data_IF_301801080882
#
_entry.id   IF_301801080882
#
_cell.length_a   1.000
_cell.length_b   1.000
_cell.length_c   1.000
_cell.angle_alpha   90.00
_cell.angle_beta   90.00
_cell.angle_gamma   90.00
#
_symmetry.space_group_name_H-M   'P 1'
#
loop_
_entity.id
_entity.type
_entity.pdbx_description
1 polymer ?
#
# COMPACT_ATOMS: atom_id res chain seq x y z
N UNK A 1 4.44 21.02 -4.49
CA UNK A 1 4.43 19.55 -4.18
C UNK A 1 5.20 18.76 -4.12
N UNK A 2 4.71 17.40 -3.33
CA UNK A 2 5.44 16.21 -3.30
C UNK A 2 4.93 15.05 -4.27
N UNK A 3 6.20 14.04 -4.62
CA UNK A 3 5.94 13.12 -5.29
C UNK A 3 5.95 11.87 -4.36
N UNK A 4 5.14 11.00 -4.23
CA UNK A 4 5.13 9.76 -3.41
C UNK A 4 4.91 8.71 -4.22
N UNK A 5 5.69 7.03 -4.03
CA UNK A 5 5.38 6.01 -4.85
C UNK A 5 5.62 4.71 -3.66
N UNK A 6 4.78 3.94 -3.90
CA UNK A 6 4.55 2.83 -2.87
C UNK A 6 4.91 2.04 -3.89
N UNK A 7 6.03 1.01 -3.86
CA UNK A 7 6.30 0.13 -4.83
C UNK A 7 5.76 -1.23 -4.40
N UNK A 8 5.97 -2.13 -5.19
CA UNK A 8 5.52 -3.52 -5.61
C UNK A 8 5.90 -4.27 -4.55
N UNK A 9 5.57 -5.28 -3.93
CA UNK A 9 5.55 -6.14 -2.76
C UNK A 9 7.07 -6.43 -3.11
N UNK A 10 7.82 -7.21 -2.39
CA UNK A 10 9.23 -7.56 -2.72
C UNK A 10 10.18 -6.85 -3.97
N UNK A 11 9.98 -5.61 -4.24
CA UNK A 11 10.87 -5.16 -5.21
C UNK A 11 11.92 -3.81 -4.21
N UNK A 12 11.64 -4.02 -2.89
CA UNK A 12 12.53 -3.00 -2.38
C UNK A 12 12.78 -3.46 -0.79
N UNK A 13 13.99 -3.20 -0.42
CA UNK A 13 14.26 -3.88 1.16
C UNK A 13 13.52 -3.54 2.19
N UNK A 14 12.90 -4.39 2.82
CA UNK A 14 12.10 -3.77 4.01
C UNK A 14 12.95 -4.35 5.54
N UNK A 15 13.13 -3.23 6.44
CA UNK A 15 13.97 -3.70 7.66
C UNK A 15 13.05 -4.53 8.69
N UNK A 16 13.11 -5.84 8.15
CA UNK A 16 12.95 -7.01 8.72
C UNK A 16 13.64 -8.36 8.89
N UNK A 17 14.06 -8.88 9.69
CA UNK A 17 14.77 -10.30 9.06
C UNK A 17 13.79 -11.71 8.10
N UNK A 18 12.78 -11.14 8.08
CA UNK A 18 12.37 -12.05 6.69
C UNK A 18 11.31 -11.14 5.96
N UNK A 19 12.04 -10.12 5.63
CA UNK A 19 11.58 -8.99 4.19
C UNK A 19 9.89 -8.77 4.42
N UNK A 20 9.11 -9.17 5.21
CA UNK A 20 7.33 -8.79 5.48
C UNK A 20 7.36 -8.38 6.66
N UNK A 21 7.39 -7.53 7.21
CA UNK A 21 6.85 -6.27 7.87
C UNK A 21 5.44 -6.37 7.69
N UNK A 22 5.01 -6.59 8.65
CA UNK A 22 3.35 -6.54 9.00
C UNK A 22 2.75 -7.42 7.54
N UNK A 23 3.48 -9.16 8.03
CA UNK A 23 3.27 -9.96 6.97
C UNK A 23 2.98 -9.67 5.47
N UNK A 24 3.72 -8.79 4.65
CA UNK A 24 4.08 -8.20 3.74
C UNK A 24 3.20 -7.00 3.30
N UNK A 25 2.33 -6.62 3.80
CA UNK A 25 1.64 -5.28 4.13
C UNK A 25 2.52 -3.40 4.32
N UNK A 26 3.68 -3.76 4.44
CA UNK A 26 4.95 -2.64 4.57
C UNK A 26 5.61 -2.87 3.31
N UNK A 27 5.84 -1.72 3.07
CA UNK A 27 6.77 -1.45 2.02
C UNK A 27 7.63 -0.31 1.87
N UNK A 28 8.97 0.14 1.60
CA UNK A 28 9.68 1.38 2.07
C UNK A 28 10.09 1.98 0.79
N UNK A 29 10.01 3.06 0.61
CA UNK A 29 10.55 3.93 -0.54
C UNK A 29 10.65 5.46 -0.13
N UNK A 30 11.41 6.18 -0.64
CA UNK A 30 11.25 7.92 -0.59
C UNK A 30 9.92 8.46 -0.62
N UNK A 31 9.40 10.00 0.08
CA UNK A 31 8.70 11.21 -0.65
C UNK A 31 9.88 12.02 -1.64
N UNK A 32 10.00 12.41 -2.58
CA UNK A 32 10.94 13.18 -3.17
C UNK A 32 9.97 14.62 -4.21
N UNK A 33 10.78 15.52 -4.85
CA UNK A 33 9.81 16.78 -5.19
C UNK A 33 9.95 16.35 -6.80
N UNK A 34 10.26 14.98 -7.05
CA UNK A 34 10.12 14.78 -8.87
C UNK A 34 10.16 13.34 -8.93
N UNK A 35 9.29 12.42 -9.98
CA UNK A 35 9.41 11.28 -10.59
C UNK A 35 10.83 10.45 -10.51
N UNK A 36 11.46 11.70 -11.26
CA UNK A 36 13.06 11.30 -11.86
C UNK A 36 14.06 10.59 -10.63
N UNK A 37 13.70 11.87 -9.30
CA UNK A 37 14.14 11.07 -7.69
C UNK A 37 13.88 9.74 -7.08
N UNK A 38 12.57 10.00 -7.51
CA UNK A 38 11.71 8.80 -7.24
C UNK A 38 12.11 7.21 -7.69
N UNK A 39 12.55 7.83 -9.56
CA UNK A 39 13.09 6.20 -10.13
C UNK A 39 14.54 6.14 -9.74
N UNK A 40 15.33 7.03 -9.57
CA UNK A 40 16.97 7.00 -9.20
C UNK A 40 16.85 6.48 -7.52
N UNK A 41 16.06 7.01 -7.03
CA UNK A 41 16.60 6.19 -5.37
C UNK A 41 15.99 5.12 -5.06
N UNK A 42 15.02 4.70 -6.27
CA UNK A 42 14.36 2.94 -6.31
C UNK A 42 15.18 2.11 -7.21
N UNK A 43 16.18 2.46 -7.91
CA UNK A 43 17.25 1.80 -8.70
C UNK A 43 18.46 1.02 -7.55
N UNK A 44 18.90 2.47 -6.94
CA UNK A 44 19.79 2.37 -5.73
C UNK A 44 18.93 0.87 -4.60
N UNK A 45 17.40 1.12 -4.01
CA UNK A 45 17.01 0.04 -3.09
C UNK A 45 16.70 -0.60 -3.81
N UNK A 46 15.99 -1.27 -4.59
CA UNK A 46 15.43 -2.13 -5.61
C UNK A 46 16.57 -3.64 -5.01
N UNK A 47 15.93 -4.61 -4.43
CA UNK A 47 16.33 -5.82 -4.27
C UNK A 47 17.28 -6.68 -5.67
N UNK A 48 18.48 -7.29 -5.16
CA UNK A 48 18.95 -7.74 -6.41
C UNK A 48 19.28 -9.05 -5.96
N UNK A 49 18.69 -9.80 -4.78
CA UNK A 49 18.67 -10.79 -3.92
C UNK A 49 17.07 -11.39 -3.43
N UNK A 50 16.95 -12.52 -4.24
CA UNK A 50 15.96 -13.24 -3.56
C UNK A 50 15.66 -13.27 -2.03
N UNK A 51 14.51 -12.70 -2.15
CA UNK A 51 13.48 -12.42 -0.54
C UNK A 51 12.66 -13.76 -0.38
N UNK A 52 11.89 -13.62 0.99
CA UNK A 52 10.70 -14.74 0.82
C UNK A 52 9.41 -14.71 0.03
N UNK A 53 9.45 -12.75 -0.84
CA UNK A 53 8.34 -12.76 -1.75
C UNK A 53 9.22 -13.28 -2.92
N UNK A 54 8.30 -13.63 -4.21
CA UNK A 54 8.83 -13.39 -5.49
C UNK A 54 9.09 -12.17 -6.01
N UNK A 55 10.32 -11.51 -6.27
CA UNK A 55 10.43 -10.21 -6.69
C UNK A 55 9.45 -10.15 -8.14
N UNK A 56 8.70 -8.88 -8.05
CA UNK A 56 7.94 -8.21 -9.47
C UNK A 56 9.11 -7.98 -10.30
N UNK A 57 8.60 -8.74 -11.59
CA UNK A 57 9.02 -8.00 -12.76
C UNK A 57 9.80 -6.48 -12.85
N UNK A 58 10.81 -5.96 -13.33
CA UNK A 58 11.28 -4.90 -13.06
C UNK A 58 12.39 -4.13 -13.68
N UNK A 59 12.48 -3.21 -14.62
CA UNK A 59 13.39 -2.84 -15.47
C UNK A 59 14.64 -2.80 -14.53
N UNK A 60 15.60 -2.84 -15.61
CA UNK A 60 17.32 -2.86 -15.52
C UNK A 60 17.79 -1.70 -14.31
N UNK A 61 17.05 -0.59 -15.11
CA UNK A 61 17.04 0.67 -14.41
C UNK A 61 15.70 1.57 -14.76
N UNK A 62 15.14 2.09 -13.38
CA UNK A 62 14.03 2.63 -13.32
C UNK A 62 14.04 4.45 -13.92
N UNK A 63 15.46 4.87 -13.61
CA UNK A 63 15.64 6.22 -13.95
C UNK A 63 16.00 5.68 -15.59
N UNK A 64 16.15 5.12 -16.07
CA UNK A 64 16.46 5.10 -17.51
C UNK A 64 15.07 4.81 -18.28
N UNK A 65 13.77 4.23 -17.94
CA UNK A 65 12.62 3.99 -18.20
C UNK A 65 11.62 4.71 -18.19
N UNK A 66 12.04 5.85 -17.43
CA UNK A 66 11.50 7.53 -17.75
C UNK A 66 11.53 7.81 -19.28
N UNK A 67 12.75 7.69 -19.95
CA UNK A 67 12.86 7.83 -21.44
C UNK A 67 11.50 7.11 -22.28
N UNK A 68 11.29 6.25 -22.06
CA UNK A 68 10.41 5.28 -22.37
C UNK A 68 8.87 5.83 -22.56
N UNK A 69 8.14 5.94 -23.90
CA UNK A 69 6.56 6.44 -23.68
C UNK A 69 5.62 5.25 -23.52
N UNK A 70 4.95 6.03 -22.64
CA UNK A 70 4.08 4.45 -21.92
C UNK A 70 3.27 3.72 -22.93
N UNK A 71 3.10 4.34 -24.29
CA UNK A 71 1.82 3.77 -24.74
C UNK A 71 0.63 4.67 -24.79
N UNK A 72 -0.49 3.89 -24.90
CA UNK A 72 -1.91 4.25 -24.69
C UNK A 72 -2.32 3.41 -23.68
N UNK A 73 -2.55 4.05 -22.50
CA UNK A 73 -2.99 3.52 -21.24
C UNK A 73 -4.69 2.84 -21.11
N UNK A 74 -5.16 2.34 -20.80
CA UNK A 74 -6.70 1.97 -20.53
C UNK A 74 -7.01 2.19 -18.89
N UNK A 75 -7.25 3.35 -18.52
CA UNK A 75 -7.17 3.94 -17.52
C UNK A 75 -9.05 3.89 -16.42
N UNK A 76 -9.00 3.28 -15.39
CA UNK A 76 -10.00 3.36 -14.80
C UNK A 76 -10.10 4.20 -13.84
N UNK A 77 -11.26 5.27 -13.80
CA UNK A 77 -11.46 6.92 -13.42
C UNK A 77 -12.44 6.48 -12.08
N UNK A 78 -11.86 6.13 -10.71
CA UNK A 78 -13.25 5.62 -9.78
C UNK A 78 -13.07 7.38 -9.31
N UNK A 79 -14.14 7.49 -9.04
CA UNK A 79 -14.96 9.06 -8.59
C UNK A 79 -15.81 8.63 -6.96
N UNK A 80 -15.76 7.37 -6.62
CA UNK A 80 -16.72 6.89 -5.78
C UNK A 80 -15.84 6.75 -4.60
N UNK A 81 -15.67 7.20 -3.52
CA UNK A 81 -14.96 6.72 -1.86
C UNK A 81 -15.54 5.18 -2.09
N UNK A 82 -14.03 4.20 -0.99
CA UNK A 82 -14.59 2.96 -1.48
C UNK A 82 -15.19 2.26 0.13
N UNK A 83 -15.42 3.55 1.13
CA UNK A 83 -16.27 3.02 1.83
C UNK A 83 -17.61 4.37 2.27
N UNK A 84 -18.06 4.59 1.25
CA UNK A 84 -19.56 5.53 0.63
C UNK A 84 -18.97 6.72 1.49
N UNK A 85 -17.82 7.23 2.11
CA UNK A 85 -17.60 8.19 2.49
C UNK A 85 -17.67 9.62 1.53
N UNK A 86 -18.15 10.80 1.90
CA UNK A 86 -17.99 11.70 0.91
C UNK A 86 -16.80 12.13 0.40
N UNK A 87 -16.65 12.31 -1.12
CA UNK A 87 -15.54 13.17 -1.32
C UNK A 87 -15.70 14.56 -1.25
N UNK A 88 -14.85 15.50 -1.23
CA UNK A 88 -14.62 16.78 -0.78
C UNK A 88 -14.51 17.45 -2.80
N UNK A 89 -15.51 18.41 -3.08
CA UNK A 89 -15.38 18.67 -4.59
C UNK A 89 -14.49 19.30 -5.25
N UNK A 90 -13.79 19.97 -4.54
CA UNK A 90 -12.16 20.10 -4.53
C UNK A 90 -11.42 18.84 -5.15
N UNK A 91 -11.22 17.95 -4.54
CA UNK A 91 -10.55 16.60 -4.95
C UNK A 91 -11.08 15.91 -6.13
N UNK A 92 -12.76 16.19 -6.24
CA UNK A 92 -13.26 15.85 -7.76
C UNK A 92 -12.96 16.41 -8.82
N UNK A 93 -12.68 17.75 -8.64
CA UNK A 93 -12.60 18.51 -9.73
C UNK A 93 -10.96 18.26 -10.10
N UNK A 94 -10.21 18.51 -9.21
CA UNK A 94 -8.61 17.91 -9.81
C UNK A 94 -8.85 16.80 -10.16
N UNK A 95 -9.11 15.45 -10.11
CA UNK A 95 -9.24 14.22 -10.80
C UNK A 95 -9.63 14.49 -11.94
N UNK A 96 -10.67 15.13 -11.77
CA UNK A 96 -11.26 15.07 -13.64
C UNK A 96 -10.58 16.02 -14.13
N UNK A 97 -9.58 16.83 -13.52
CA UNK A 97 -9.05 17.81 -14.51
C UNK A 97 -7.52 16.61 -14.76
N UNK A 98 -7.34 16.28 -13.73
CA UNK A 98 -6.29 15.15 -14.11
C UNK A 98 -6.74 13.88 -15.58
N UNK A 99 -7.91 13.31 -15.26
CA UNK A 99 -8.46 12.48 -16.48
C UNK A 99 -8.29 12.95 -17.84
N UNK A 100 -8.85 14.55 -17.75
CA UNK A 100 -9.19 15.04 -18.90
C UNK A 100 -7.51 15.08 -19.57
N UNK A 101 -6.59 15.79 -18.34
CA UNK A 101 -5.20 15.69 -19.21
C UNK A 101 -4.66 14.53 -19.89
N UNK A 102 -5.04 13.34 -19.35
CA UNK A 102 -5.24 11.47 -19.81
C UNK A 102 -5.77 11.78 -21.22
N UNK A 103 -6.28 11.91 -21.31
CA UNK A 103 -7.06 11.78 -22.61
C UNK A 103 -6.87 12.74 -22.98
N UNK A 104 -6.23 13.90 -23.07
CA UNK A 104 -5.94 14.80 -24.00
C UNK A 104 -3.91 13.85 -24.82
N UNK A 105 -3.79 13.54 -23.77
CA UNK A 105 -2.08 12.58 -24.36
C UNK A 105 -2.67 11.30 -24.71
N UNK A 106 -3.98 10.94 -24.98
CA UNK A 106 -4.23 10.12 -26.04
C UNK A 106 -4.59 8.76 -25.25
N UNK A 107 -4.67 8.74 -24.06
CA UNK A 107 -5.23 7.39 -23.18
C UNK A 107 -6.94 7.47 -23.18
N UNK A 108 -7.17 6.22 -22.45
CA UNK A 108 -8.37 5.26 -22.49
C UNK A 108 -9.38 5.82 -21.24
N UNK A 109 -10.10 6.32 -21.27
CA UNK A 109 -10.51 6.79 -19.95
C UNK A 109 -11.73 6.42 -19.99
N UNK A 110 -12.43 5.25 -18.48
CA UNK A 110 -13.44 4.92 -18.14
C UNK A 110 -14.16 5.06 -17.10
N UNK A 111 -15.23 5.30 -16.30
CA UNK A 111 -15.37 5.49 -15.16
C UNK A 111 -15.69 4.18 -14.84
N UNK A 112 -15.51 3.73 -13.45
CA UNK A 112 -15.32 2.25 -12.94
C UNK A 112 -15.90 2.79 -10.98
N UNK A 113 -16.20 1.26 -10.99
CA UNK A 113 -16.96 0.78 -9.68
C UNK A 113 -15.46 0.11 -9.12
N UNK A 114 -14.80 0.69 -7.87
CA UNK A 114 -13.79 -0.37 -7.15
C UNK A 114 -14.49 -1.72 -7.15
N UNK A 115 -13.31 -2.87 -7.42
CA UNK A 115 -13.77 -4.03 -7.75
C UNK A 115 -13.97 -5.08 -6.47
N UNK A 116 -12.89 -4.48 -5.04
CA UNK A 116 -13.30 -4.88 -3.74
C UNK A 116 -14.70 -4.07 -2.40
N UNK A 117 -14.40 -4.71 -2.30
CA UNK A 117 -15.10 -4.13 -0.92
C UNK A 117 -14.77 -3.84 0.28
N UNK A 118 -14.07 -2.61 0.52
CA UNK A 118 -13.40 -2.33 1.26
C UNK A 118 -13.42 -2.42 3.07
N UNK A 119 -14.83 -2.69 3.17
CA UNK A 119 -15.03 -2.64 4.80
C UNK A 119 -14.57 -3.67 5.51
N UNK A 120 -14.67 -5.10 4.83
CA UNK A 120 -14.59 -5.88 5.51
C UNK A 120 -12.81 -6.03 5.21
N UNK A 121 -11.57 -5.55 4.23
CA UNK A 121 -10.65 -5.27 3.70
C UNK A 121 -9.98 -4.55 5.15
N UNK A 122 -10.67 -3.46 5.91
CA UNK A 122 -10.04 -2.53 6.84
C UNK A 122 -10.15 -2.85 7.83
N UNK A 123 -11.24 -4.06 8.24
CA UNK A 123 -11.70 -4.85 9.73
C UNK A 123 -10.12 -5.36 9.37
N UNK A 124 -9.78 -6.39 8.37
CA UNK A 124 -8.80 -7.50 8.15
C UNK A 124 -7.42 -6.77 8.66
N UNK A 125 -7.38 -5.79 8.07
CA UNK A 125 -5.89 -5.12 8.09
C UNK A 125 -5.94 -4.43 9.67
N UNK A 126 -6.67 -4.03 9.85
CA UNK A 126 -6.98 -3.51 11.82
C UNK A 126 -6.46 -4.44 12.57
N UNK A 127 -6.92 -5.76 12.18
CA UNK A 127 -6.28 -6.98 13.07
C UNK A 127 -4.97 -7.20 12.67
N UNK A 128 -4.44 -7.62 11.59
CA UNK A 128 -3.11 -7.32 11.28
C UNK A 128 -2.12 -6.61 11.94
N UNK A 129 -2.49 -5.24 12.05
CA UNK A 129 -1.48 -4.09 12.51
C UNK A 129 -1.85 -3.97 13.97
N UNK A 130 -3.31 -4.40 14.50
CA UNK A 130 -3.32 -4.21 15.88
C UNK A 130 -1.82 -5.30 16.48
N UNK A 131 -1.96 -6.98 16.15
CA UNK A 131 -1.45 -8.39 15.99
C UNK A 131 0.01 -7.92 15.82
N UNK A 132 0.59 -6.92 15.23
CA UNK A 132 1.82 -6.89 14.82
C UNK A 132 2.31 -5.88 16.03
N UNK A 133 1.95 -4.87 16.28
CA UNK A 133 2.00 -4.12 16.88
C UNK A 133 1.80 -4.81 18.73
N UNK A 134 1.24 -5.55 18.92
CA UNK A 134 1.07 -6.03 20.19
C UNK A 134 2.51 -7.02 19.68
N UNK A 135 2.53 -7.71 19.65
CA UNK A 135 4.27 -8.35 19.13
C UNK A 135 4.77 -7.57 19.72
N UNK A 136 5.56 -6.26 19.11
CA UNK A 136 6.64 -5.71 19.11
C UNK A 136 6.81 -5.27 20.17
N UNK A 137 5.46 -4.47 20.89
CA UNK A 137 5.61 -4.12 22.08
C UNK A 137 5.87 -5.27 23.15
N UNK A 138 5.27 -6.64 23.23
CA UNK A 138 5.37 -7.43 24.08
C UNK A 138 7.00 -7.53 24.16
N UNK A 139 7.87 -8.21 22.99
CA UNK A 139 9.02 -8.40 22.62
C UNK A 139 9.81 -7.06 23.02
N UNK A 140 9.82 -6.11 22.87
CA UNK A 140 10.49 -5.02 23.87
C UNK A 140 10.45 -4.87 24.60
N UNK A 141 8.88 -4.67 25.87
CA UNK A 141 9.11 -4.51 27.32
C UNK A 141 9.49 -6.23 27.84
N UNK A 142 9.36 -7.05 27.03
CA UNK A 142 10.00 -8.14 27.73
C UNK A 142 11.55 -8.38 27.71
N UNK A 143 12.17 -7.38 26.78
CA UNK A 143 13.74 -7.31 26.50
C UNK A 143 14.13 -6.26 28.05
N UNK A 144 13.29 -5.22 28.07
CA UNK A 144 13.58 -4.21 29.11
C UNK A 144 13.06 -5.08 30.54
N UNK A 145 12.32 -5.96 30.72
CA UNK A 145 12.45 -6.14 32.24
C UNK A 145 10.62 -5.38 32.45
N UNK A 146 10.13 -5.19 31.65
CA UNK A 146 9.14 -3.91 32.20
C UNK A 146 7.90 -4.16 31.75
N UNK A 147 6.52 -3.80 32.34
CA UNK A 147 5.44 -4.00 31.80
C UNK A 147 4.79 -3.01 30.82
N UNK A 148 3.90 -3.55 30.15
CA UNK A 148 3.20 -2.44 28.95
C UNK A 148 2.85 -1.02 29.59
N UNK A 149 2.29 -1.06 30.95
CA UNK A 149 1.97 -0.19 31.73
C UNK A 149 3.10 0.91 32.19
N UNK A 150 4.33 0.24 32.44
CA UNK A 150 5.80 0.93 32.45
C UNK A 150 6.37 1.85 31.72
N UNK A 151 6.09 1.33 30.69
CA UNK A 151 6.91 1.46 29.25
C UNK A 151 6.12 3.49 28.86
N UNK A 152 7.06 3.90 28.17
CA UNK A 152 6.51 5.54 28.32
C UNK A 152 6.25 5.38 26.50
N UNK A 153 5.00 4.83 26.66
CA UNK A 153 4.67 4.85 25.09
C UNK A 153 3.29 5.54 25.16
N UNK A 154 2.89 5.91 23.91
CA UNK A 154 1.13 7.04 23.71
C UNK A 154 0.29 6.09 23.79
N UNK A 155 -0.76 6.90 24.50
CA UNK A 155 -2.05 6.06 24.62
C UNK A 155 -2.23 5.56 23.85
N UNK A 156 -2.47 5.93 22.14
CA UNK A 156 -2.70 5.17 20.86
C UNK A 156 -2.03 3.80 20.53
N UNK A 157 -0.61 3.99 20.93
CA UNK A 157 -0.16 2.73 21.08
C UNK A 157 -0.16 1.66 21.77
N UNK A 158 -0.89 1.76 23.28
CA UNK A 158 -1.58 1.50 24.55
C UNK A 158 -2.62 0.35 23.86
N UNK A 159 -3.70 1.20 23.60
CA UNK A 159 -5.07 1.09 23.06
C UNK A 159 -4.40 -0.08 21.72
N UNK A 160 -4.10 -0.11 20.78
CA UNK A 160 -3.71 -0.74 19.94
C UNK A 160 -2.98 -2.15 19.79
N UNK A 161 -2.24 -1.79 21.07
CA UNK A 161 -1.01 -3.11 21.49
C UNK A 161 -2.08 -3.70 22.13
N UNK A 162 -3.32 -3.24 23.05
CA UNK A 162 -4.26 -4.28 24.25
C UNK A 162 -5.28 -4.56 23.29
N UNK A 163 -5.85 -4.25 21.92
CA UNK A 163 -6.62 -4.83 20.82
C UNK A 163 -5.97 -5.88 20.60
N UNK A 164 -4.57 -5.65 19.80
CA UNK A 164 -4.08 -7.05 19.52
C UNK A 164 -3.75 -8.22 20.17
N UNK A 165 -3.34 -7.84 21.33
CA UNK A 165 -3.53 -8.93 22.61
C UNK A 165 -4.64 -9.69 22.47
N UNK A 166 -5.96 -9.35 22.03
CA UNK A 166 -7.48 -10.36 22.37
C UNK A 166 -7.57 -11.11 20.80
N UNK A 167 -6.56 -10.42 19.71
CA UNK A 167 -6.97 -11.07 18.27
C UNK A 167 -6.51 -12.86 18.65
N UNK A 168 -7.23 -13.61 18.31
CA UNK A 168 -6.67 -15.22 18.45
C UNK A 168 -6.10 -15.49 16.84
N UNK A 169 -5.35 -16.56 17.11
CA UNK A 169 -4.44 -17.04 16.07
C UNK A 169 -5.52 -17.47 14.46
N UNK A 170 -6.80 -18.03 14.76
CA UNK A 170 -7.88 -18.01 13.79
C UNK A 170 -8.19 -16.34 13.12
N UNK A 171 -8.67 -15.45 13.73
CA UNK A 171 -8.94 -14.39 13.08
C UNK A 171 -7.79 -13.41 12.42
N UNK A 172 -6.39 -14.04 12.79
CA UNK A 172 -5.57 -13.71 12.56
C UNK A 172 -5.22 -13.92 11.28
N UNK A 173 -5.63 -15.30 10.49
CA UNK A 173 -5.29 -16.11 9.97
C UNK A 173 -6.59 -15.68 8.72
N UNK A 174 -7.61 -15.78 9.03
CA UNK A 174 -8.91 -15.61 8.28
C UNK A 174 -8.73 -14.20 8.06
N UNK A 175 -8.52 -13.04 8.76
CA UNK A 175 -7.85 -11.53 8.21
C UNK A 175 -6.80 -11.81 6.72
N UNK A 176 -5.73 -12.36 7.36
CA UNK A 176 -4.82 -12.73 5.96
C UNK A 176 -5.47 -12.99 4.53
N UNK A 177 -6.62 -14.44 4.80
CA UNK A 177 -6.88 -15.15 3.75
C UNK A 177 -8.12 -14.07 2.93
N UNK A 178 -9.14 -13.57 3.47
CA UNK A 178 -9.47 -12.46 3.56
C UNK A 178 -8.69 -10.68 2.30
N UNK A 179 -7.59 -10.78 3.26
CA UNK A 179 -6.53 -9.45 2.22
C UNK A 179 -6.31 -10.21 1.17
N UNK A 180 -5.59 -11.57 0.89
CA UNK A 180 -5.69 -12.08 -0.26
C UNK A 180 -6.66 -12.54 -1.07
N UNK A 181 -7.32 -12.86 -0.80
CA UNK A 181 -8.46 -12.98 -2.09
C UNK A 181 -8.55 -11.43 -2.28
N UNK A 182 -8.74 -9.76 -1.96
CA UNK A 182 -8.59 -8.81 -2.01
C UNK A 182 -7.72 -8.58 -3.61
N UNK A 183 -6.78 -8.92 -3.34
CA UNK A 183 -5.31 -8.95 -3.55
C UNK A 183 -5.54 -9.48 -5.20
N UNK A 184 -6.74 -10.99 -5.37
CA UNK A 184 -6.86 -11.50 -6.25
C UNK A 184 -7.70 -10.50 -7.14
N UNK A 185 -8.51 -10.63 -6.49
CA UNK A 185 -9.50 -9.75 -7.13
C UNK A 185 -9.19 -8.04 -8.10
N UNK A 186 -8.01 -7.49 -7.19
CA UNK A 186 -7.25 -6.29 -7.76
C UNK A 186 -6.98 -6.96 -8.89
N UNK A 187 -6.24 -8.10 -8.87
CA UNK A 187 -4.86 -8.32 -9.86
C UNK A 187 -6.23 -8.75 -11.09
N UNK A 188 -7.36 -9.53 -10.99
CA UNK A 188 -8.19 -9.72 -11.57
C UNK A 188 -8.81 -8.11 -12.72
N UNK A 189 -8.83 -7.21 -11.67
CA UNK A 189 -9.23 -6.02 -12.22
C UNK A 189 -8.05 -5.11 -13.44
N UNK A 190 -6.81 -5.86 -13.06
CA UNK A 190 -5.85 -5.44 -13.66
C UNK A 190 -5.52 -6.00 -14.73
N UNK A 191 -6.41 -6.83 -15.27
CA UNK A 191 -6.10 -7.59 -16.61
C UNK A 191 -6.98 -6.64 -17.64
N UNK A 192 -7.92 -5.50 -17.28
CA UNK A 192 -8.80 -4.74 -18.11
C UNK A 192 -8.64 -3.33 -17.86
N UNK A 193 -7.53 -3.31 -17.17
CA UNK A 193 -6.91 -1.95 -17.04
C UNK A 193 -5.58 -1.38 -16.81
N UNK A 194 -4.95 -0.95 -17.13
CA UNK A 194 -3.78 -1.05 -16.84
C UNK A 194 -3.49 0.16 -15.49
N UNK A 195 -3.95 1.34 -15.39
CA UNK A 195 -4.19 2.09 -14.02
C UNK A 195 -5.21 2.11 -13.51
N UNK A 196 -5.60 2.56 -12.24
CA UNK A 196 -6.49 3.44 -11.72
C UNK A 196 -6.38 4.85 -11.22
N UNK A 197 -7.18 5.80 -11.61
CA UNK A 197 -7.22 6.94 -11.45
C UNK A 197 -8.26 7.44 -10.38
N UNK A 198 -7.87 8.11 -8.88
CA UNK A 198 -8.74 8.21 -7.73
C UNK A 198 -8.23 9.23 -7.21
N UNK A 199 -9.29 10.14 -6.22
CA UNK A 199 -8.82 11.13 -5.33
C UNK A 199 -7.94 10.40 -4.64
N UNK A 200 -7.43 11.34 -4.09
CA UNK A 200 -5.87 11.07 -2.67
C UNK A 200 -7.25 12.06 -1.09
N UNK A 201 -7.92 11.26 -0.77
CA UNK A 201 -8.94 11.14 0.60
C UNK A 201 -9.40 12.95 0.67
#
# INVERSE_FOLDING_TARGET
>A
GLFGLKPSRGLTAIESKLGDSWSGMSVGHVVSQSVKDSAAFLDVIKLNKLYLFPRPPAPDSFLDSLNNEPGKLKIGLQLSHPLDQTIDQECIDGINNAAALCESLGHQIEEITHPVDYRPVVSAMAKMINTHIFQRVIAKVDQLGITIEEADLEESTQIVARLGSKIHAGEFLAAKDLLFDAEIAMREFHNSYDVILSPVL
#
